data_IF_649743560882
#
_entry.id   IF_649743560882
#
_cell.length_a   1.000
_cell.length_b   1.000
_cell.length_c   1.000
_cell.angle_alpha   90.00
_cell.angle_beta   90.00
_cell.angle_gamma   90.00
#
_symmetry.space_group_name_H-M   'P 1'
#
loop_
_entity.id
_entity.type
_entity.pdbx_description
1 polymer ?
#
# COMPACT_ATOMS: atom_id res chain seq x y z
N UNK A 1 -20.10 -53.97 71.83
CA UNK A 1 -19.52 -53.11 70.99
C UNK A 1 -18.74 -53.22 69.61
N UNK A 2 -19.30 -52.97 68.42
CA UNK A 2 -18.46 -52.95 67.25
C UNK A 2 -19.12 -53.94 66.03
N UNK A 3 -20.23 -53.43 65.63
CA UNK A 3 -20.15 -52.81 64.08
C UNK A 3 -19.81 -53.36 63.33
N UNK A 4 -20.51 -53.98 62.29
CA UNK A 4 -20.20 -54.16 60.82
C UNK A 4 -20.06 -53.10 60.46
N UNK A 5 -18.90 -52.90 59.62
CA UNK A 5 -18.33 -51.76 58.41
C UNK A 5 -18.86 -52.51 56.94
N UNK A 6 -19.93 -51.90 56.46
CA UNK A 6 -20.16 -51.36 55.27
C UNK A 6 -19.29 -51.32 53.92
N UNK A 7 -19.41 -52.48 52.95
CA UNK A 7 -18.35 -51.77 51.73
C UNK A 7 -18.82 -50.49 51.17
N UNK A 8 -18.85 -49.22 51.26
CA UNK A 8 -19.43 -48.38 50.60
C UNK A 8 -19.03 -48.20 48.99
N UNK A 9 -19.32 -48.18 47.92
CA UNK A 9 -18.88 -47.89 46.74
C UNK A 9 -17.67 -46.52 46.55
N UNK A 10 -17.08 -46.83 45.59
CA UNK A 10 -16.13 -45.44 44.89
C UNK A 10 -15.64 -46.07 43.38
N UNK A 11 -17.04 -46.37 42.67
CA UNK A 11 -16.99 -46.12 41.09
C UNK A 11 -16.77 -44.76 41.11
N UNK A 12 -15.20 -44.66 41.28
CA UNK A 12 -14.51 -43.55 40.37
C UNK A 12 -14.60 -43.07 38.92
N UNK A 13 -15.96 -42.82 37.97
CA UNK A 13 -16.13 -42.90 36.82
C UNK A 13 -15.12 -41.58 36.47
N UNK A 14 -13.98 -41.91 35.47
CA UNK A 14 -13.52 -40.78 35.16
C UNK A 14 -14.40 -39.59 33.99
N UNK A 15 -14.82 -38.77 34.28
CA UNK A 15 -15.08 -37.79 33.55
C UNK A 15 -13.97 -37.48 32.47
N UNK A 16 -13.82 -37.86 31.17
CA UNK A 16 -12.75 -37.27 29.89
C UNK A 16 -13.45 -36.12 29.38
N UNK A 17 -13.83 -34.95 30.18
CA UNK A 17 -14.14 -33.84 29.69
C UNK A 17 -13.00 -33.72 28.38
N UNK A 18 -14.20 -33.76 27.00
CA UNK A 18 -13.62 -33.50 25.46
C UNK A 18 -13.64 -31.67 25.62
N UNK A 19 -12.84 -31.38 25.91
CA UNK A 19 -12.35 -29.89 26.11
C UNK A 19 -12.31 -29.38 24.07
N UNK A 20 -13.19 -29.40 23.55
CA UNK A 20 -13.37 -28.92 21.86
C UNK A 20 -12.53 -27.25 21.94
N UNK A 21 -11.40 -27.28 21.86
CA UNK A 21 -10.89 -26.14 21.80
C UNK A 21 -11.42 -25.64 20.21
N UNK A 22 -12.25 -24.53 20.51
CA UNK A 22 -12.59 -24.08 18.64
C UNK A 22 -11.46 -23.15 18.91
N UNK A 23 -10.11 -23.64 18.05
CA UNK A 23 -8.93 -22.78 17.23
C UNK A 23 -9.73 -21.42 16.24
N UNK A 24 -10.00 -20.39 16.38
CA UNK A 24 -10.66 -19.17 15.84
C UNK A 24 -9.68 -19.68 14.44
N UNK A 25 -10.00 -19.70 13.66
CA UNK A 25 -9.90 -19.17 12.26
C UNK A 25 -8.49 -18.05 12.54
N UNK A 26 -7.81 -17.52 12.85
CA UNK A 26 -7.29 -16.24 12.23
C UNK A 26 -6.65 -16.09 10.59
N UNK A 27 -7.63 -15.82 10.06
CA UNK A 27 -7.82 -15.49 8.84
C UNK A 27 -6.19 -14.70 9.04
N UNK A 28 -5.02 -15.13 8.33
CA UNK A 28 -3.66 -13.93 8.26
C UNK A 28 -4.24 -13.09 7.37
N UNK A 29 -3.68 -11.76 7.82
CA UNK A 29 -4.03 -10.87 6.58
C UNK A 29 -3.52 -11.08 5.11
N UNK A 30 -3.63 -11.09 3.62
CA UNK A 30 -2.51 -11.54 3.00
C UNK A 30 -1.85 -9.70 2.43
N UNK A 31 -1.02 -9.52 2.39
CA UNK A 31 -0.45 -8.26 2.03
C UNK A 31 0.20 -8.46 0.82
N UNK A 32 -0.07 -7.97 -0.36
CA UNK A 32 0.62 -7.52 -1.42
C UNK A 32 1.20 -6.50 -1.58
N UNK A 33 2.93 -6.86 -1.69
CA UNK A 33 3.85 -5.70 -2.30
C UNK A 33 3.67 -5.56 -3.46
N UNK A 34 3.26 -4.03 -3.71
CA UNK A 34 3.36 -3.13 -5.00
C UNK A 34 4.74 -2.46 -5.40
N UNK A 35 5.28 -2.54 -4.81
CA UNK A 35 6.55 -1.58 -5.17
C UNK A 35 7.85 -2.71 -5.09
N UNK A 36 8.55 -3.30 -5.88
CA UNK A 36 9.83 -4.08 -5.79
C UNK A 36 11.07 -3.21 -5.38
N UNK A 37 11.24 -2.26 -5.10
CA UNK A 37 12.46 -1.15 -4.75
C UNK A 37 13.69 -1.08 -5.55
N UNK A 38 13.25 -1.91 -6.71
CA UNK A 38 14.08 -1.60 -8.09
C UNK A 38 13.83 -1.05 -9.51
N UNK A 39 12.77 -1.11 -9.65
CA UNK A 39 12.53 -0.87 -10.67
C UNK A 39 10.86 -0.37 -10.94
N UNK A 40 10.36 0.37 -12.13
CA UNK A 40 8.96 0.62 -12.31
C UNK A 40 8.64 0.02 -13.23
N UNK A 41 8.42 -1.26 -13.98
CA UNK A 41 8.20 -2.34 -14.33
C UNK A 41 6.37 -2.50 -14.69
N UNK A 42 5.97 -2.59 -13.08
CA UNK A 42 5.03 -2.93 -12.81
C UNK A 42 4.21 -1.74 -12.68
N UNK A 43 4.54 -0.73 -13.04
CA UNK A 43 3.74 0.71 -13.17
C UNK A 43 3.87 1.25 -14.59
N UNK A 44 3.02 2.75 -14.69
CA UNK A 44 2.24 3.39 -16.10
C UNK A 44 2.58 4.55 -15.63
N UNK A 45 3.51 5.18 -16.13
CA UNK A 45 3.38 6.92 -16.04
C UNK A 45 2.55 7.72 -16.65
N UNK A 46 2.03 8.65 -16.71
CA UNK A 46 1.44 9.77 -17.21
C UNK A 46 1.19 10.61 -16.97
N UNK A 47 1.63 11.91 -18.20
CA UNK A 47 1.95 13.85 -17.56
C UNK A 47 1.22 14.18 -18.43
N UNK A 48 0.36 15.14 -17.74
CA UNK A 48 -0.45 16.26 -18.94
C UNK A 48 0.11 16.52 -20.39
N UNK A 49 -0.48 16.32 -21.14
CA UNK A 49 0.21 16.56 -22.69
C UNK A 49 1.21 15.62 -23.40
N UNK A 50 1.74 14.51 -22.20
CA UNK A 50 2.55 13.59 -22.87
C UNK A 50 1.47 12.21 -22.89
N UNK A 51 2.32 11.12 -24.17
CA UNK A 51 1.79 9.95 -23.86
C UNK A 51 1.95 9.03 -22.83
N UNK A 52 0.92 8.36 -23.09
CA UNK A 52 1.27 7.46 -21.70
C UNK A 52 2.27 6.88 -21.70
N UNK A 53 2.97 5.47 -20.62
CA UNK A 53 4.29 5.27 -20.55
C UNK A 53 6.01 6.29 -20.59
N UNK A 54 5.23 7.77 -20.99
CA UNK A 54 6.66 9.07 -20.86
C UNK A 54 6.57 8.92 -19.43
N UNK A 55 8.12 8.93 -19.07
CA UNK A 55 8.39 9.37 -18.05
C UNK A 55 9.22 11.07 -18.10
N UNK A 56 8.53 11.99 -18.34
CA UNK A 56 8.91 13.17 -18.68
C UNK A 56 9.82 14.02 -17.88
N UNK A 57 11.01 14.24 -18.54
CA UNK A 57 12.11 14.68 -17.70
C UNK A 57 12.30 14.20 -16.49
N UNK A 58 12.47 12.90 -16.69
CA UNK A 58 12.43 11.33 -15.49
C UNK A 58 12.26 12.12 -14.10
N UNK A 59 11.08 12.59 -14.29
CA UNK A 59 10.77 12.78 -12.79
C UNK A 59 10.62 11.44 -11.90
N UNK A 60 9.91 10.53 -12.14
CA UNK A 60 9.96 9.10 -11.29
C UNK A 60 10.79 8.51 -11.61
N UNK A 61 11.64 8.57 -10.47
CA UNK A 61 12.93 7.49 -10.20
C UNK A 61 12.97 6.14 -9.38
N UNK A 62 13.69 5.27 -9.62
CA UNK A 62 13.95 4.32 -8.32
C UNK A 62 15.77 4.44 -8.18
N UNK A 63 15.79 5.02 -6.75
CA UNK A 63 16.75 5.02 -6.36
C UNK A 63 16.99 4.83 -4.96
N UNK A 64 17.78 4.34 -4.23
CA UNK A 64 18.27 3.78 -3.15
C UNK A 64 16.86 2.44 -2.36
N UNK A 65 16.45 1.72 -3.14
CA UNK A 65 15.22 1.07 -3.01
C UNK A 65 13.85 1.93 -2.73
N UNK A 66 14.31 2.87 -3.09
CA UNK A 66 12.81 3.99 -3.00
C UNK A 66 11.99 4.22 -4.85
N UNK A 67 10.66 4.80 -4.04
CA UNK A 67 10.21 5.36 -5.57
C UNK A 67 10.19 6.47 -5.49
N UNK A 68 10.98 7.60 -5.85
CA UNK A 68 10.97 9.23 -5.63
C UNK A 68 10.40 9.57 -7.34
N UNK A 69 9.82 11.11 -6.60
CA UNK A 69 9.03 11.84 -7.68
C UNK A 69 9.55 13.16 -7.54
N UNK A 70 10.64 13.34 -8.18
CA UNK A 70 11.79 14.35 -8.20
C UNK A 70 11.38 15.39 -10.06
N UNK A 71 11.04 16.76 -9.24
CA UNK A 71 10.63 17.80 -10.20
C UNK A 71 11.79 19.47 -10.51
N UNK A 72 13.23 18.49 -9.81
CA UNK A 72 14.38 19.03 -9.80
C UNK A 72 15.16 19.30 -11.38
N UNK A 73 14.47 18.71 -12.04
CA UNK A 73 14.65 19.01 -13.71
C UNK A 73 13.99 20.14 -14.61
N UNK A 74 12.85 20.77 -13.58
CA UNK A 74 11.66 21.72 -13.96
C UNK A 74 12.45 23.26 -14.00
N UNK A 75 12.42 24.10 -14.40
CA UNK A 75 12.21 25.63 -14.67
C UNK A 75 10.98 26.23 -14.16
N UNK A 76 9.95 25.60 -13.88
CA UNK A 76 8.71 25.61 -13.57
C UNK A 76 7.55 24.79 -13.50
N UNK A 77 6.75 24.57 -12.35
CA UNK A 77 5.61 23.71 -12.75
C UNK A 77 4.66 23.65 -14.53
N UNK A 78 4.34 24.78 -15.05
CA UNK A 78 3.76 24.64 -15.77
C UNK A 78 2.37 23.90 -16.27
N UNK A 79 2.13 23.59 -14.92
CA UNK A 79 0.68 22.73 -15.19
C UNK A 79 1.82 21.18 -15.06
N UNK A 80 2.74 20.75 -15.50
CA UNK A 80 2.90 19.29 -15.46
C UNK A 80 2.41 18.35 -14.43
N UNK A 81 1.25 17.70 -14.31
CA UNK A 81 1.06 16.94 -13.36
C UNK A 81 1.45 15.50 -13.81
N UNK A 82 2.24 14.69 -12.79
CA UNK A 82 2.82 13.35 -13.26
C UNK A 82 1.92 12.28 -12.83
N UNK A 83 1.21 11.27 -13.44
CA UNK A 83 0.56 10.28 -12.39
C UNK A 83 1.24 9.22 -12.75
N UNK A 84 1.44 8.11 -11.78
CA UNK A 84 1.97 7.15 -11.83
C UNK A 84 0.73 5.78 -11.51
N UNK A 85 0.68 4.84 -12.33
CA UNK A 85 -0.83 3.69 -11.87
C UNK A 85 0.28 2.38 -11.95
N UNK A 86 -0.10 1.50 -10.68
CA UNK A 86 0.23 -0.05 -10.71
C UNK A 86 -0.97 -0.44 -12.24
N UNK A 87 0.10 -1.45 -12.76
CA UNK A 87 -0.61 -1.68 -14.16
C UNK A 87 -2.02 -2.93 -13.66
N UNK A 88 -1.73 -3.89 -12.32
CA UNK A 88 -3.29 -4.18 -11.65
C UNK A 88 -4.26 -3.62 -11.58
N UNK A 89 -5.75 -3.19 -11.62
CA UNK A 89 -6.68 -2.51 -10.73
C UNK A 89 -7.28 -3.58 -9.65
N UNK A 90 -7.16 -2.71 -9.21
CA UNK A 90 -7.96 -2.68 -7.84
C UNK A 90 -9.35 -2.18 -7.43
N UNK A 91 -9.94 -3.10 -6.72
CA UNK A 91 -11.41 -2.53 -6.87
C UNK A 91 -11.89 -2.33 -4.76
N UNK A 92 -11.52 -2.92 -4.12
CA UNK A 92 -11.15 -2.91 -2.85
C UNK A 92 -9.87 -3.34 -2.27
N UNK A 93 -9.12 -2.31 -1.63
CA UNK A 93 -8.08 -2.14 -1.14
C UNK A 93 -7.50 -1.97 0.10
N UNK A 94 -6.92 -2.30 1.05
CA UNK A 94 -5.83 -1.23 1.98
C UNK A 94 -4.93 -1.22 1.78
N UNK A 95 -4.71 -0.21 1.71
CA UNK A 95 -3.22 0.49 1.34
C UNK A 95 -2.23 0.66 2.24
N UNK A 96 -1.10 0.22 2.28
CA UNK A 96 0.12 0.93 3.22
C UNK A 96 1.36 1.39 2.38
N UNK A 97 1.23 2.73 3.16
CA UNK A 97 2.19 3.28 1.86
C UNK A 97 3.85 3.79 2.98
N UNK A 98 4.68 3.95 3.52
CA UNK A 98 5.64 5.07 3.95
C UNK A 98 6.23 5.83 2.78
N UNK A 99 5.89 7.21 3.68
CA UNK A 99 6.57 7.96 2.73
C UNK A 99 6.91 9.69 2.96
N UNK A 100 8.01 10.14 2.46
CA UNK A 100 8.99 11.09 2.98
C UNK A 100 8.76 12.58 2.09
N UNK A 101 8.33 13.53 2.17
CA UNK A 101 8.54 14.52 1.63
C UNK A 101 10.20 15.17 1.91
N UNK A 102 10.59 15.57 1.02
CA UNK A 102 12.01 16.16 0.76
C UNK A 102 12.27 17.03 -0.36
N UNK A 103 12.96 18.31 -0.09
CA UNK A 103 13.59 19.29 -0.81
C UNK A 103 12.89 20.39 -1.24
N UNK A 104 12.30 20.99 -1.97
CA UNK A 104 11.25 22.26 -1.91
C UNK A 104 10.79 22.20 -3.35
N UNK A 105 9.63 22.71 -3.77
CA UNK A 105 8.49 22.95 -4.41
C UNK A 105 9.12 23.54 -5.68
N UNK A 106 8.71 23.21 -6.48
CA UNK A 106 9.27 23.38 -8.23
C UNK A 106 8.79 24.92 -8.14
N UNK A 107 9.28 25.98 -8.89
CA UNK A 107 8.78 27.36 -8.87
C UNK A 107 7.05 27.13 -9.67
N UNK A 108 6.22 27.83 -9.35
CA UNK A 108 5.21 27.96 -10.28
C UNK A 108 3.99 26.77 -9.81
N UNK A 109 4.09 25.97 -9.44
CA UNK A 109 3.17 25.00 -8.62
C UNK A 109 2.40 25.54 -7.45
N UNK A 110 1.23 24.84 -7.39
CA UNK A 110 0.02 25.37 -6.71
C UNK A 110 0.38 25.25 -4.68
N UNK A 111 0.12 26.74 -4.82
CA UNK A 111 0.17 26.42 -3.13
C UNK A 111 -0.38 25.38 -2.72
N UNK A 112 -1.70 24.87 -2.46
CA UNK A 112 -2.13 23.73 -2.04
C UNK A 112 -1.41 22.15 -2.02
N UNK A 113 -0.40 22.50 -3.51
CA UNK A 113 0.84 21.35 -3.87
C UNK A 113 2.18 20.94 -2.54
N UNK A 114 1.96 21.70 -1.80
CA UNK A 114 3.30 21.45 -0.93
C UNK A 114 3.17 20.48 -0.30
N UNK A 115 3.94 19.45 -0.04
CA UNK A 115 4.14 18.40 0.90
C UNK A 115 2.47 17.34 0.68
N UNK A 116 1.69 17.91 -0.65
CA UNK A 116 0.84 16.80 -0.66
C UNK A 116 0.38 15.73 -0.93
N UNK A 117 -0.42 15.09 -0.14
CA UNK A 117 0.04 13.38 -0.16
C UNK A 117 -1.37 12.91 -1.30
N UNK A 118 -2.03 13.30 -2.46
CA UNK A 118 -2.97 12.57 -2.69
C UNK A 118 -3.01 11.18 -3.14
N UNK A 119 -3.61 10.36 -2.44
CA UNK A 119 -3.81 9.05 -3.39
C UNK A 119 -5.08 8.81 -3.99
N UNK A 120 -5.30 8.99 -5.01
CA UNK A 120 -6.48 8.98 -5.94
C UNK A 120 -6.43 7.40 -6.48
N UNK A 121 -7.83 6.83 -6.01
CA UNK A 121 -8.45 5.51 -7.15
C UNK A 121 -9.33 5.90 -8.36
N UNK A 122 -9.56 6.60 -8.72
CA UNK A 122 -10.19 7.68 -9.92
C UNK A 122 -9.62 8.40 -10.94
N UNK A 123 -9.25 7.81 -12.13
CA UNK A 123 -8.57 8.71 -12.86
C UNK A 123 -9.50 8.12 -14.02
N UNK A 124 -9.76 8.89 -15.08
CA UNK A 124 -11.12 8.99 -16.27
C UNK A 124 -10.25 9.58 -17.89
N UNK A 125 -8.93 8.92 -17.78
CA UNK A 125 -8.50 9.16 -19.40
C UNK A 125 -9.27 8.51 -20.20
N UNK A 126 -9.29 8.66 -21.74
CA UNK A 126 -9.67 7.93 -22.73
C UNK A 126 -8.61 6.96 -23.09
N UNK A 127 -8.01 6.59 -22.44
CA UNK A 127 -7.64 5.11 -22.46
C UNK A 127 -8.27 4.27 -21.34
N UNK A 128 -8.98 3.21 -21.60
CA UNK A 128 -9.71 2.49 -20.70
C UNK A 128 -9.04 1.93 -19.65
N UNK A 129 -7.82 2.56 -18.82
CA UNK A 129 -7.18 2.43 -17.36
C UNK A 129 -8.33 2.26 -16.78
N UNK A 130 -9.25 1.66 -16.24
CA UNK A 130 -10.18 1.13 -15.12
C UNK A 130 -9.03 1.22 -13.80
N UNK A 131 -9.35 1.96 -12.87
CA UNK A 131 -8.96 2.11 -11.62
C UNK A 131 -7.64 1.73 -10.61
N UNK A 132 -6.42 2.18 -11.28
CA UNK A 132 -4.93 2.55 -10.87
C UNK A 132 -5.00 3.00 -9.69
N UNK A 133 -4.13 2.62 -8.74
CA UNK A 133 -3.81 3.72 -7.71
C UNK A 133 -2.73 4.50 -8.56
N UNK A 134 -3.41 5.85 -7.61
CA UNK A 134 -2.57 6.74 -8.45
C UNK A 134 -1.95 7.70 -7.33
N UNK A 135 -0.31 7.92 -7.64
CA UNK A 135 0.28 9.38 -6.58
C UNK A 135 0.23 10.10 -7.27
N UNK A 136 -0.14 11.65 -6.56
CA UNK A 136 -0.02 12.59 -6.82
C UNK A 136 0.95 13.24 -5.81
N UNK A 137 2.17 13.44 -6.51
CA UNK A 137 3.44 14.39 -5.64
C UNK A 137 3.73 15.01 -6.10
N UNK A 138 3.96 16.48 -5.60
CA UNK A 138 4.64 17.41 -6.42
C UNK A 138 5.62 18.42 -5.32
N UNK A 139 6.13 17.23 -4.51
CA UNK A 139 7.73 17.71 -3.91
C UNK A 139 8.18 16.24 -3.92
N UNK A 140 9.52 16.07 -3.74
CA UNK A 140 10.24 15.22 -3.98
C UNK A 140 9.87 14.17 -3.15
N UNK A 141 9.13 13.01 -3.28
CA UNK A 141 8.94 12.52 -1.78
C UNK A 141 9.08 10.66 -2.36
N UNK A 142 9.66 10.13 -1.32
CA UNK A 142 10.42 8.62 -1.26
C UNK A 142 9.41 7.74 -0.65
N UNK A 143 9.08 7.07 -1.08
CA UNK A 143 8.16 5.84 -1.04
C UNK A 143 8.74 4.42 -1.14
N UNK A 144 8.29 4.29 0.21
CA UNK A 144 9.18 2.77 0.64
C UNK A 144 8.26 1.70 0.93
N UNK A 145 8.15 0.64 0.51
CA UNK A 145 7.12 -0.67 1.05
C UNK A 145 7.90 -1.71 1.68
N UNK A 146 6.95 -1.28 3.06
CA UNK A 146 7.10 -2.58 4.04
C UNK A 146 7.15 -4.24 3.85
N UNK A 147 7.88 -4.63 4.05
CA UNK A 147 7.82 -6.41 3.77
C UNK A 147 7.17 -6.86 4.80
#
# INVERSE_FOLDING_TARGET
MLTKRFLVNSMLGLFLALTFVAVGAHSEEEWLQLFNGEDLDDWLIKFRGEEAGVNYLDTFRVEDGALKVCYDKYESFKGNFGHIFYKQPFSHYRLRVEYRFTGEQVAGGPGWAFRNKEIQGKYRDRLRISRGLTFLMLCDTEIQGQT
#
